data_IF_436134666819
#
_entry.id   IF_436134666819
#
_cell.length_a   1.000
_cell.length_b   1.000
_cell.length_c   1.000
_cell.angle_alpha   90.00
_cell.angle_beta   90.00
_cell.angle_gamma   90.00
#
_symmetry.space_group_name_H-M   'P 1'
#
loop_
_entity.id
_entity.type
_entity.pdbx_description
1 polymer ?
#
# COMPACT_ATOMS: atom_id res chain seq x y z
N UNK A 1 64.35 16.30 17.33
CA UNK A 1 65.56 16.28 17.93
C UNK A 1 64.30 15.12 18.95
N UNK A 2 65.08 13.99 19.43
CA UNK A 2 65.03 12.74 20.57
C UNK A 2 64.64 11.89 19.76
N UNK A 3 66.12 11.68 19.59
CA UNK A 3 66.01 10.16 19.60
C UNK A 3 66.05 8.87 20.70
N UNK A 4 65.92 7.60 20.64
CA UNK A 4 66.15 6.43 21.50
C UNK A 4 65.14 5.59 21.34
N UNK A 5 64.98 4.54 20.72
CA UNK A 5 65.63 3.08 20.74
C UNK A 5 64.66 2.26 22.05
N UNK A 6 64.57 1.07 21.59
CA UNK A 6 64.63 0.07 20.56
C UNK A 6 64.31 -1.08 20.90
N UNK A 7 64.17 -2.04 19.38
CA UNK A 7 63.93 -3.96 20.00
C UNK A 7 62.07 -3.92 20.09
N UNK A 8 61.95 -4.90 19.33
CA UNK A 8 62.47 -5.67 17.93
C UNK A 8 60.90 -6.22 17.33
N UNK A 9 61.26 -6.07 15.96
CA UNK A 9 60.29 -7.29 14.81
C UNK A 9 61.73 -8.04 14.99
N UNK A 10 61.25 -9.69 14.48
CA UNK A 10 60.91 -10.37 13.15
C UNK A 10 59.85 -11.31 13.89
N UNK A 11 58.67 -11.63 12.61
CA UNK A 11 59.37 -12.41 11.51
C UNK A 11 57.66 -13.15 10.91
N UNK A 12 57.13 -12.55 9.77
CA UNK A 12 56.61 -13.18 8.62
C UNK A 12 57.43 -14.39 8.39
N UNK A 13 56.75 -15.71 8.61
CA UNK A 13 56.96 -17.31 8.49
C UNK A 13 55.65 -18.25 8.23
N UNK A 14 55.28 -18.27 7.11
CA UNK A 14 55.08 -19.28 6.08
C UNK A 14 53.91 -20.35 7.24
N UNK A 15 52.89 -20.02 6.46
CA UNK A 15 51.66 -21.03 6.32
C UNK A 15 52.36 -22.23 5.43
N UNK A 16 52.39 -23.52 6.21
CA UNK A 16 52.48 -24.67 5.38
C UNK A 16 53.27 -25.30 5.69
N UNK A 17 53.59 -25.92 7.38
CA UNK A 17 53.72 -27.26 7.20
C UNK A 17 53.91 -27.48 8.58
N UNK A 18 52.84 -27.79 9.37
CA UNK A 18 52.73 -28.86 10.75
C UNK A 18 51.17 -29.70 10.96
N UNK A 19 51.26 -30.66 9.80
CA UNK A 19 50.18 -31.35 10.04
C UNK A 19 51.11 -32.44 10.87
N UNK A 20 51.10 -32.65 12.17
CA UNK A 20 51.86 -33.68 12.67
C UNK A 20 51.84 -33.20 14.41
N UNK A 21 51.05 -32.95 15.12
CA UNK A 21 51.16 -33.12 16.52
C UNK A 21 49.36 -32.93 16.80
N UNK A 22 49.06 -33.95 17.44
CA UNK A 22 47.33 -34.15 17.64
C UNK A 22 47.77 -33.26 19.40
N UNK A 23 46.53 -32.30 19.48
CA UNK A 23 47.06 -31.80 20.83
C UNK A 23 46.73 -32.70 21.77
N UNK A 24 47.46 -33.21 22.58
CA UNK A 24 47.29 -33.60 24.26
C UNK A 24 46.65 -33.25 24.94
N UNK A 25 45.26 -33.79 24.56
CA UNK A 25 44.04 -33.53 25.62
C UNK A 25 44.13 -33.73 26.44
N UNK A 26 43.81 -32.61 27.60
CA UNK A 26 44.37 -33.05 29.21
C UNK A 26 43.78 -34.02 29.55
N UNK A 27 44.27 -35.26 30.40
CA UNK A 27 43.48 -36.03 30.94
C UNK A 27 42.73 -36.49 31.70
N UNK A 28 41.95 -35.02 32.26
CA UNK A 28 41.17 -34.60 32.64
C UNK A 28 40.09 -34.45 31.55
N UNK A 29 40.21 -34.37 30.55
CA UNK A 29 38.65 -34.31 29.54
C UNK A 29 38.95 -35.87 28.95
N UNK A 30 39.59 -36.36 29.17
CA UNK A 30 39.27 -38.30 28.45
C UNK A 30 38.63 -38.57 29.73
N UNK A 31 38.13 -38.76 30.73
CA UNK A 31 37.56 -39.02 31.55
C UNK A 31 35.67 -38.40 31.29
N UNK A 32 35.50 -37.21 30.81
CA UNK A 32 34.10 -36.83 30.08
C UNK A 32 33.87 -37.45 29.43
N UNK A 33 35.05 -37.58 28.01
CA UNK A 33 34.17 -37.71 26.60
C UNK A 33 33.95 -39.61 26.90
N UNK A 34 34.69 -40.02 27.75
CA UNK A 34 34.29 -41.84 27.75
C UNK A 34 32.99 -41.82 28.53
N UNK A 35 32.84 -41.37 29.36
CA UNK A 35 31.21 -41.12 29.96
C UNK A 35 30.09 -41.06 29.20
N UNK A 36 30.40 -40.16 28.20
CA UNK A 36 29.64 -39.02 27.41
C UNK A 36 29.50 -40.38 26.02
N UNK A 37 30.27 -41.14 25.29
CA UNK A 37 30.20 -42.40 24.47
C UNK A 37 29.27 -43.70 25.33
N UNK A 38 29.75 -43.93 26.68
CA UNK A 38 29.11 -44.82 27.43
C UNK A 38 27.43 -44.26 27.40
N UNK A 39 27.35 -43.27 27.99
CA UNK A 39 25.91 -42.73 27.88
C UNK A 39 25.36 -42.72 26.51
N UNK A 40 25.65 -42.41 25.60
CA UNK A 40 25.01 -42.41 24.20
C UNK A 40 24.71 -43.64 23.98
N UNK A 41 26.23 -45.02 23.85
CA UNK A 41 25.68 -46.02 23.93
C UNK A 41 24.97 -46.63 24.54
N UNK A 42 24.50 -46.26 25.78
CA UNK A 42 23.26 -47.09 26.85
C UNK A 42 21.87 -46.61 26.46
N UNK A 43 22.06 -45.23 25.98
CA UNK A 43 20.72 -44.95 25.65
C UNK A 43 20.63 -45.46 24.15
N UNK A 44 21.09 -45.67 22.77
CA UNK A 44 20.91 -46.35 21.67
C UNK A 44 20.55 -47.98 21.89
N UNK A 45 21.39 -48.53 22.82
CA UNK A 45 20.80 -49.69 23.19
C UNK A 45 19.66 -49.66 24.12
N UNK A 46 19.24 -49.19 24.75
CA UNK A 46 17.79 -48.80 25.70
C UNK A 46 16.66 -48.70 24.39
N UNK A 47 17.00 -47.86 23.40
CA UNK A 47 15.96 -47.51 22.03
C UNK A 47 15.97 -48.74 21.51
N UNK A 48 16.69 -49.43 21.24
CA UNK A 48 16.77 -50.18 20.64
C UNK A 48 16.06 -52.02 21.10
N UNK A 49 16.05 -51.68 22.68
CA UNK A 49 15.07 -52.81 23.71
C UNK A 49 13.82 -52.58 23.51
N UNK A 50 13.05 -51.36 23.38
CA UNK A 50 11.98 -50.49 23.49
C UNK A 50 11.51 -50.36 24.68
N UNK A 51 12.64 -50.25 25.67
CA UNK A 51 12.00 -49.84 27.49
C UNK A 51 12.35 -48.55 27.17
N UNK A 52 11.22 -48.30 28.28
CA UNK A 52 11.05 -47.02 28.02
C UNK A 52 12.31 -46.30 28.88
N UNK A 53 12.78 -45.37 28.34
CA UNK A 53 14.09 -45.06 28.95
C UNK A 53 14.10 -43.79 30.21
N UNK A 54 12.93 -43.73 31.31
CA UNK A 54 12.50 -43.65 32.37
C UNK A 54 12.96 -44.38 33.57
N UNK A 55 13.64 -45.38 33.12
CA UNK A 55 13.50 -46.30 34.51
C UNK A 55 14.91 -46.39 34.76
N UNK A 56 15.71 -46.27 34.09
CA UNK A 56 17.31 -46.19 34.54
C UNK A 56 17.81 -44.74 35.68
N UNK A 57 18.08 -45.74 36.66
CA UNK A 57 18.35 -44.75 37.82
C UNK A 57 19.18 -43.46 37.56
N UNK A 58 20.14 -43.57 37.04
CA UNK A 58 21.75 -43.02 36.27
C UNK A 58 21.11 -41.85 35.52
N UNK A 59 20.01 -42.12 34.56
CA UNK A 59 19.34 -41.26 33.88
C UNK A 59 18.11 -40.17 34.13
N UNK A 60 17.78 -40.70 35.25
CA UNK A 60 16.75 -40.21 36.73
C UNK A 60 17.21 -39.08 37.41
N UNK A 61 19.02 -39.71 37.70
CA UNK A 61 19.75 -38.58 38.63
C UNK A 61 20.41 -37.54 38.23
N UNK A 62 20.56 -38.01 36.77
CA UNK A 62 21.36 -36.55 35.75
C UNK A 62 20.31 -35.89 35.33
N UNK A 63 19.31 -36.02 35.28
CA UNK A 63 17.95 -35.21 35.21
C UNK A 63 17.33 -34.60 36.40
N UNK A 64 17.27 -35.24 37.26
CA UNK A 64 17.27 -34.39 38.53
C UNK A 64 18.51 -33.33 39.31
N UNK A 65 19.54 -33.39 38.93
CA UNK A 65 20.77 -32.44 38.81
C UNK A 65 20.85 -31.50 38.10
N UNK A 66 20.51 -31.59 36.43
CA UNK A 66 20.50 -30.57 35.54
C UNK A 66 19.07 -29.77 36.30
N UNK A 67 17.86 -30.39 36.81
CA UNK A 67 17.10 -29.82 37.15
C UNK A 67 17.59 -28.43 38.70
N UNK A 68 18.27 -29.15 39.13
CA UNK A 68 19.10 -28.73 40.53
C UNK A 68 19.77 -27.86 40.32
N UNK A 69 20.47 -27.77 39.10
CA UNK A 69 20.98 -26.72 38.54
C UNK A 69 20.53 -25.59 37.89
N UNK A 70 19.50 -25.65 37.13
CA UNK A 70 18.72 -24.97 36.48
C UNK A 70 17.38 -24.01 37.62
N UNK A 71 17.55 -24.89 38.81
CA UNK A 71 16.76 -23.77 39.62
C UNK A 71 17.18 -22.90 40.48
N UNK A 72 18.72 -23.49 40.68
CA UNK A 72 20.00 -22.61 41.26
C UNK A 72 20.00 -21.38 40.53
N UNK A 73 20.56 -21.59 39.22
CA UNK A 73 20.57 -20.34 38.53
C UNK A 73 19.42 -19.44 38.32
N UNK A 74 17.76 -20.18 38.25
CA UNK A 74 16.90 -19.38 38.47
C UNK A 74 16.86 -18.29 39.34
N UNK A 75 17.02 -18.90 40.28
CA UNK A 75 16.81 -18.71 41.80
C UNK A 75 17.69 -17.64 42.22
N UNK A 76 19.39 -17.61 41.44
CA UNK A 76 20.22 -16.41 41.56
C UNK A 76 19.95 -15.41 40.48
N UNK A 77 19.29 -15.94 39.11
CA UNK A 77 18.48 -15.06 37.95
C UNK A 77 17.47 -13.71 38.93
N UNK A 78 16.66 -14.48 39.65
CA UNK A 78 15.38 -13.56 40.36
C UNK A 78 15.90 -12.80 40.99
N UNK A 79 17.32 -13.24 42.44
CA UNK A 79 17.60 -12.41 43.48
C UNK A 79 18.76 -11.54 42.89
N UNK A 80 18.93 -11.50 41.47
CA UNK A 80 20.03 -10.33 40.67
C UNK A 80 18.72 -9.45 39.77
N UNK A 81 17.83 -10.07 39.43
CA UNK A 81 16.12 -8.88 39.06
C UNK A 81 15.90 -7.89 40.45
N UNK A 82 15.80 -8.73 41.74
CA UNK A 82 15.14 -8.31 42.90
C UNK A 82 15.90 -7.32 42.97
N UNK A 83 17.29 -7.27 43.14
CA UNK A 83 18.60 -6.29 43.88
C UNK A 83 18.94 -5.03 42.54
N UNK A 84 18.52 -5.24 41.38
CA UNK A 84 18.32 -4.71 39.97
C UNK A 84 17.38 -3.45 40.54
N UNK A 85 16.22 -4.21 40.76
CA UNK A 85 14.83 -3.43 41.21
C UNK A 85 14.93 -2.36 41.99
N UNK A 86 15.65 -2.94 43.00
CA UNK A 86 15.24 -2.07 44.66
C UNK A 86 16.47 -0.56 43.98
N UNK A 87 17.21 -0.91 43.53
CA UNK A 87 18.80 -0.15 42.54
C UNK A 87 17.72 1.03 41.96
N UNK A 88 17.03 0.30 41.06
CA UNK A 88 16.34 1.51 40.43
C UNK A 88 14.90 2.03 40.96
N UNK A 89 14.48 1.34 41.82
CA UNK A 89 13.90 2.63 42.94
C UNK A 89 14.54 3.22 43.98
N UNK A 90 15.47 3.35 44.31
CA UNK A 90 16.24 3.92 44.91
C UNK A 90 16.92 4.95 44.33
N UNK A 91 17.46 4.58 42.63
CA UNK A 91 17.93 6.13 41.97
C UNK A 91 17.16 7.38 42.00
N UNK A 92 17.87 8.20 42.19
CA UNK A 92 17.38 9.85 42.05
C UNK A 92 17.46 9.71 40.32
N UNK A 93 16.42 11.29 40.50
CA UNK A 93 16.30 11.45 38.86
C UNK A 93 17.46 11.99 38.19
N UNK A 94 18.03 12.18 38.55
CA UNK A 94 19.60 12.40 38.05
C UNK A 94 20.82 11.42 37.46
N UNK A 95 20.63 10.08 38.68
CA UNK A 95 21.46 8.67 38.37
C UNK A 95 20.34 7.82 37.42
N UNK A 96 18.69 8.56 37.68
CA UNK A 96 18.20 7.52 36.22
C UNK A 96 18.12 8.54 34.82
N UNK A 97 18.56 9.43 34.82
CA UNK A 97 18.67 10.27 33.88
C UNK A 97 19.90 10.39 33.39
N UNK A 98 21.09 10.08 33.82
CA UNK A 98 22.13 10.19 33.21
C UNK A 98 22.16 8.06 32.75
N UNK A 99 21.64 6.86 33.37
CA UNK A 99 21.64 6.11 33.27
C UNK A 99 20.42 5.83 31.90
N UNK A 100 19.37 6.66 31.64
CA UNK A 100 18.86 6.73 30.52
C UNK A 100 19.83 7.03 29.15
N UNK A 101 20.04 8.64 29.61
CA UNK A 101 21.41 8.39 28.78
C UNK A 101 22.53 7.95 28.26
N UNK A 102 23.23 7.36 28.94
CA UNK A 102 24.14 5.91 28.54
C UNK A 102 23.80 5.47 28.04
N UNK A 103 22.09 4.64 27.98
CA UNK A 103 21.47 3.75 27.16
C UNK A 103 21.14 4.16 25.49
N UNK A 104 20.97 5.36 26.25
CA UNK A 104 20.46 5.83 24.47
C UNK A 104 21.74 6.00 23.66
N UNK A 105 22.88 6.41 24.30
CA UNK A 105 24.09 6.75 23.59
C UNK A 105 24.31 5.32 22.83
N UNK A 106 24.94 4.66 23.89
CA UNK A 106 25.04 3.23 24.00
C UNK A 106 24.03 2.23 22.63
N UNK A 107 22.97 2.79 22.37
CA UNK A 107 22.20 2.07 21.71
C UNK A 107 22.13 3.07 20.14
N UNK A 108 22.51 4.36 20.47
CA UNK A 108 23.22 4.97 18.73
C UNK A 108 24.12 4.12 18.66
N UNK A 109 24.75 4.35 19.78
CA UNK A 109 26.05 3.59 18.67
C UNK A 109 26.08 2.01 17.83
N UNK A 110 25.10 1.29 18.71
CA UNK A 110 24.74 -0.48 18.21
C UNK A 110 24.71 0.21 16.75
N UNK A 111 23.39 0.82 16.80
CA UNK A 111 22.53 1.25 15.53
C UNK A 111 23.06 1.78 14.20
N UNK A 112 24.03 2.73 14.60
CA UNK A 112 25.42 2.89 14.06
C UNK A 112 26.18 1.91 13.17
N UNK A 113 26.46 1.01 14.20
CA UNK A 113 27.46 0.20 13.82
C UNK A 113 26.59 -1.60 13.38
N UNK A 114 25.31 -0.89 13.42
CA UNK A 114 24.20 -2.83 12.63
C UNK A 114 24.69 -2.38 10.89
N UNK A 115 25.38 -3.91 10.23
CA UNK A 115 25.22 -4.56 9.18
C UNK A 115 23.45 -3.99 8.41
N UNK A 116 23.43 -3.94 7.31
CA UNK A 116 22.29 -3.45 6.88
C UNK A 116 21.25 -5.16 7.31
N UNK A 117 21.71 -6.19 7.31
CA UNK A 117 21.02 -7.67 7.19
C UNK A 117 20.55 -7.27 8.72
N UNK A 118 21.15 -6.81 9.84
CA UNK A 118 20.95 -7.06 11.20
C UNK A 118 19.72 -5.70 11.55
N UNK A 119 20.21 -4.78 10.58
CA UNK A 119 18.95 -3.72 10.50
C UNK A 119 17.35 -4.04 9.96
N UNK A 120 17.88 -4.86 8.63
CA UNK A 120 17.03 -5.22 8.31
C UNK A 120 15.72 -6.53 8.98
N UNK A 121 16.75 -7.18 9.92
CA UNK A 121 16.00 -8.10 10.61
C UNK A 121 15.52 -7.72 12.00
N UNK A 122 15.90 -6.25 12.49
CA UNK A 122 14.94 -5.65 13.44
C UNK A 122 14.15 -5.33 13.31
N UNK A 123 14.19 -4.21 12.09
CA UNK A 123 12.60 -3.43 11.63
C UNK A 123 11.82 -4.78 11.11
N UNK A 124 12.43 -5.84 10.78
CA UNK A 124 11.06 -7.04 10.69
C UNK A 124 10.15 -7.85 11.73
N UNK A 125 11.49 -7.37 12.64
CA UNK A 125 11.23 -8.11 14.15
C UNK A 125 10.11 -7.05 14.63
N UNK A 126 10.53 -5.66 14.33
CA UNK A 126 9.57 -4.46 15.04
C UNK A 126 8.26 -4.58 14.06
N UNK A 127 8.31 -4.82 12.71
CA UNK A 127 7.05 -4.81 12.45
C UNK A 127 6.42 -5.64 12.64
N UNK A 128 6.59 -7.33 13.22
CA UNK A 128 6.13 -8.33 13.44
C UNK A 128 5.80 -7.95 15.24
N UNK A 129 5.96 -7.31 15.67
CA UNK A 129 5.95 -7.10 17.16
C UNK A 129 4.73 -5.99 17.38
N UNK A 130 4.64 -5.38 16.36
CA UNK A 130 3.54 -4.16 15.61
C UNK A 130 1.96 -4.72 15.12
N UNK A 131 2.58 -5.62 14.26
CA UNK A 131 1.27 -6.29 13.97
C UNK A 131 0.44 -7.14 14.54
N UNK A 132 1.69 -8.00 15.95
CA UNK A 132 1.04 -8.54 17.28
C UNK A 132 0.64 -7.94 18.10
N UNK A 133 1.07 -6.75 18.20
CA UNK A 133 0.02 -5.40 19.17
C UNK A 133 -1.44 -5.23 18.82
N UNK A 134 -0.83 -5.08 16.87
CA UNK A 134 -2.84 -4.30 16.79
C UNK A 134 -3.34 -5.63 16.58
N UNK A 135 -3.44 -7.02 16.61
CA UNK A 135 -3.64 -8.28 16.35
C UNK A 135 -4.70 -8.09 17.98
N UNK A 136 -4.06 -8.14 18.98
CA UNK A 136 -4.65 -8.22 20.08
C UNK A 136 -5.09 -7.05 20.97
N UNK A 137 -5.29 -6.06 20.05
CA UNK A 137 -5.87 -4.61 20.28
C UNK A 137 -7.15 -4.79 20.69
N UNK A 138 -8.00 -3.86 21.65
CA UNK A 138 -9.29 -3.88 21.97
C UNK A 138 -9.89 -2.75 21.68
N UNK A 139 -11.28 -3.07 20.81
CA UNK A 139 -11.32 -2.06 20.30
C UNK A 139 -11.84 -0.20 20.75
N UNK A 140 -11.62 -0.58 21.78
CA UNK A 140 -11.59 0.98 22.68
C UNK A 140 -9.89 1.20 22.68
N UNK A 141 -9.37 0.70 22.48
CA UNK A 141 -7.32 0.95 22.32
C UNK A 141 -7.36 1.49 21.15
N UNK A 142 -8.03 0.49 19.92
CA UNK A 142 -7.77 1.12 18.57
C UNK A 142 -8.32 2.66 18.27
N UNK A 143 -9.74 2.57 18.18
CA UNK A 143 -10.29 4.13 18.26
C UNK A 143 -9.10 5.07 18.77
N UNK A 144 -9.00 4.93 20.20
CA UNK A 144 -8.05 6.16 20.94
C UNK A 144 -6.73 5.57 20.12
N UNK A 145 -5.85 4.99 19.67
CA UNK A 145 -4.93 5.07 18.54
C UNK A 145 -5.54 6.01 17.40
N UNK A 146 -6.24 5.81 16.54
CA UNK A 146 -7.11 5.99 15.72
C UNK A 146 -7.48 7.65 15.77
N UNK A 147 -7.78 7.95 16.88
CA UNK A 147 -8.07 9.03 17.02
C UNK A 147 -7.02 10.07 17.63
N UNK A 148 -5.65 9.58 17.92
CA UNK A 148 -4.66 10.23 18.34
C UNK A 148 -4.13 10.80 16.54
N UNK A 149 -3.95 9.40 15.91
CA UNK A 149 -3.34 9.49 14.90
C UNK A 149 -4.56 10.71 13.92
N UNK A 150 -5.34 10.88 13.71
CA UNK A 150 -6.27 11.65 13.10
C UNK A 150 -5.64 13.16 13.57
N UNK A 151 -5.47 13.43 14.83
CA UNK A 151 -5.04 14.60 15.72
C UNK A 151 -3.88 14.81 14.92
N UNK A 152 -3.16 14.13 15.53
CA UNK A 152 -1.48 14.42 14.91
C UNK A 152 -1.03 14.81 13.35
N UNK A 153 -2.05 14.36 12.57
CA UNK A 153 -2.29 14.61 10.97
C UNK A 153 -2.53 15.71 10.48
N UNK A 154 -4.09 16.46 11.45
CA UNK A 154 -4.82 17.31 11.79
C UNK A 154 -3.57 18.41 12.35
N UNK A 155 -3.17 18.24 13.19
CA UNK A 155 -1.77 19.24 13.95
C UNK A 155 -0.62 18.99 12.95
N UNK A 156 -0.41 18.59 12.14
CA UNK A 156 0.88 18.62 11.21
C UNK A 156 0.49 19.11 10.34
N UNK A 157 -0.81 19.10 9.78
CA UNK A 157 -1.45 19.58 7.87
C UNK A 157 -1.55 21.08 8.73
N UNK A 158 -1.72 21.73 10.10
CA UNK A 158 -1.80 23.40 10.27
C UNK A 158 -0.97 23.83 10.42
N UNK A 159 0.43 22.99 10.97
CA UNK A 159 1.92 23.16 10.86
C UNK A 159 2.19 23.08 9.71
N UNK A 160 1.84 23.00 8.52
CA UNK A 160 2.42 22.65 6.88
C UNK A 160 2.91 24.31 6.34
N UNK A 161 4.42 24.42 5.75
CA UNK A 161 4.52 25.38 5.23
C UNK A 161 3.59 25.35 3.67
N UNK A 162 3.52 26.51 3.06
CA UNK A 162 2.91 26.48 1.67
C UNK A 162 3.50 25.70 1.07
N UNK A 163 4.52 25.48 0.46
CA UNK A 163 5.63 24.92 -0.01
C UNK A 163 4.99 22.83 0.49
N UNK A 164 5.21 22.70 1.38
CA UNK A 164 4.89 21.01 1.93
C UNK A 164 3.09 21.04 1.38
N UNK A 165 2.52 22.12 1.74
CA UNK A 165 1.43 21.72 1.08
C UNK A 165 1.32 21.57 -0.24
N UNK A 166 1.58 22.28 -0.62
CA UNK A 166 1.69 22.66 -2.56
C UNK A 166 2.11 21.07 -2.88
N UNK A 167 3.32 20.82 -2.58
CA UNK A 167 3.60 19.36 -2.81
C UNK A 167 3.19 18.46 -2.25
N UNK A 168 2.89 18.07 -1.31
CA UNK A 168 1.53 17.06 -0.28
C UNK A 168 0.13 16.56 -1.44
N UNK A 169 -0.08 17.87 -2.25
CA UNK A 169 -1.27 18.32 -3.22
C UNK A 169 -1.00 17.63 -4.24
N UNK A 170 0.07 17.89 -5.03
CA UNK A 170 0.60 17.51 -6.26
C UNK A 170 0.76 16.13 -6.39
N UNK A 171 1.37 15.46 -5.06
CA UNK A 171 1.90 14.12 -4.94
C UNK A 171 0.00 13.05 -5.12
N UNK A 172 -0.42 14.10 -4.20
CA UNK A 172 -1.87 13.33 -4.12
C UNK A 172 -2.58 13.44 -5.01
N UNK A 173 -2.30 14.66 -6.06
CA UNK A 173 -3.29 14.46 -7.30
C UNK A 173 -2.52 13.22 -8.02
N UNK A 174 -0.73 13.66 -8.30
CA UNK A 174 -0.43 12.61 -9.25
C UNK A 174 -1.12 10.74 -8.74
N UNK A 175 -0.49 10.69 -7.17
CA UNK A 175 -1.57 9.31 -7.09
C UNK A 175 -2.91 8.85 -7.77
N UNK A 176 -3.85 10.26 -7.34
CA UNK A 176 -5.07 10.11 -8.17
C UNK A 176 -5.33 9.51 -9.57
N UNK A 177 -4.31 10.43 -10.40
CA UNK A 177 -3.94 10.85 -11.29
C UNK A 177 -3.58 8.77 -12.24
N UNK A 178 -2.58 8.32 -11.24
CA UNK A 178 -2.29 7.21 -11.49
C UNK A 178 -3.23 5.88 -11.68
N UNK A 179 -3.95 6.16 -10.39
CA UNK A 179 -4.85 5.14 -9.60
C UNK A 179 -5.85 5.10 -10.93
N UNK A 180 -6.77 6.24 -11.29
CA UNK A 180 -7.54 6.59 -12.45
C UNK A 180 -7.15 5.97 -14.00
N UNK A 181 -6.19 6.02 -14.42
CA UNK A 181 -5.27 5.08 -15.29
C UNK A 181 -5.32 3.69 -14.89
N UNK A 182 -4.87 3.20 -13.95
CA UNK A 182 -4.76 1.79 -13.50
C UNK A 182 -6.61 1.18 -13.39
N UNK A 183 -7.61 1.83 -12.96
CA UNK A 183 -8.67 1.84 -13.09
C UNK A 183 -9.13 0.32 -13.78
N UNK A 184 -10.25 -0.66 -13.37
CA UNK A 184 -10.70 -1.76 -14.56
C UNK A 184 -12.37 -0.86 -15.03
N UNK A 185 -12.61 -1.20 -15.74
CA UNK A 185 -13.78 -0.56 -16.36
C UNK A 185 -15.42 -0.41 -15.22
N UNK A 186 -15.06 -1.56 -14.72
CA UNK A 186 -16.34 -1.65 -13.65
C UNK A 186 -16.03 -1.12 -12.23
N UNK A 187 -14.45 -0.81 -11.74
CA UNK A 187 -14.09 0.40 -11.09
C UNK A 187 -15.03 1.33 -11.48
N UNK A 188 -14.31 2.13 -12.51
CA UNK A 188 -14.98 3.41 -13.70
C UNK A 188 -15.71 3.72 -13.24
N UNK A 189 -17.02 2.36 -13.47
CA UNK A 189 -18.33 2.79 -13.92
C UNK A 189 -18.77 3.03 -12.29
N UNK A 190 -18.05 2.19 -11.17
CA UNK A 190 -19.00 2.39 -9.77
C UNK A 190 -18.80 3.57 -8.95
N UNK A 191 -17.76 3.97 -9.75
CA UNK A 191 -17.16 5.47 -9.22
C UNK A 191 -17.98 6.37 -10.06
N UNK A 192 -18.14 6.25 -11.05
CA UNK A 192 -19.15 7.56 -12.07
C UNK A 192 -20.55 6.85 -11.12
N UNK A 193 -20.99 6.07 -10.66
CA UNK A 193 -22.23 5.98 -10.20
C UNK A 193 -22.70 6.30 -9.24
N UNK A 194 -21.02 6.53 -8.17
CA UNK A 194 -21.35 6.94 -6.66
C UNK A 194 -21.22 8.37 -6.54
N UNK A 195 -20.09 9.13 -8.13
CA UNK A 195 -20.67 10.31 -8.04
C UNK A 195 -21.94 11.10 -8.43
N UNK A 196 -22.74 9.70 -9.59
CA UNK A 196 -23.92 10.59 -9.98
C UNK A 196 -25.16 10.86 -8.74
N UNK A 197 -24.97 9.48 -8.07
CA UNK A 197 -26.05 9.40 -6.92
C UNK A 197 -25.50 10.65 -5.88
N UNK A 198 -24.07 10.76 -5.60
CA UNK A 198 -23.67 12.03 -4.45
C UNK A 198 -24.42 13.01 -5.14
N UNK A 199 -24.30 13.54 -6.67
CA UNK A 199 -24.89 14.76 -7.44
C UNK A 199 -26.14 14.69 -6.80
N UNK A 200 -26.67 13.51 -7.00
CA UNK A 200 -28.09 13.39 -7.31
C UNK A 200 -29.19 13.48 -5.93
N UNK A 201 -28.56 13.08 -4.68
CA UNK A 201 -28.73 13.13 -3.35
C UNK A 201 -28.38 15.26 -3.12
N UNK A 202 -27.26 15.34 -3.20
CA UNK A 202 -27.29 16.63 -3.43
C UNK A 202 -28.47 17.77 -4.04
N UNK A 203 -28.60 17.71 -4.87
CA UNK A 203 -29.57 18.31 -5.72
C UNK A 203 -31.12 18.03 -4.93
N UNK A 204 -31.64 17.13 -4.81
CA UNK A 204 -32.57 16.76 -3.93
C UNK A 204 -32.59 17.51 -2.41
N UNK A 205 -31.88 17.62 -1.96
CA UNK A 205 -31.79 18.12 -0.86
C UNK A 205 -31.49 20.22 -1.28
N UNK A 206 -31.29 20.87 -1.89
CA UNK A 206 -30.61 21.84 -2.51
C UNK A 206 -31.98 22.86 -2.10
N UNK A 207 -31.51 23.59 -1.80
CA UNK A 207 -32.90 24.75 -1.47
C UNK A 207 -33.36 25.52 -2.42
N UNK A 208 -34.67 26.41 -2.69
CA UNK A 208 -34.74 27.30 -4.49
C UNK A 208 -33.48 28.20 -4.33
N UNK A 209 -32.96 28.58 -3.13
CA UNK A 209 -31.72 30.04 -3.41
C UNK A 209 -30.72 29.03 -3.84
N UNK A 210 -30.22 28.19 -3.40
CA UNK A 210 -29.02 26.77 -4.05
C UNK A 210 -29.24 26.59 -5.51
N UNK A 211 -30.07 26.40 -5.95
CA UNK A 211 -30.73 25.85 -6.81
C UNK A 211 -30.58 26.85 -8.16
N UNK A 212 -31.21 28.17 -7.85
CA UNK A 212 -30.93 29.29 -8.73
C UNK A 212 -29.63 29.58 -8.65
N UNK A 213 -28.69 29.71 -7.20
CA UNK A 213 -27.54 29.89 -7.53
C UNK A 213 -26.73 28.81 -8.59
N UNK A 214 -26.80 27.75 -8.20
CA UNK A 214 -26.45 27.03 -9.53
C UNK A 214 -26.96 27.09 -10.93
N UNK A 215 -27.82 27.28 -11.06
CA UNK A 215 -28.27 27.41 -12.34
C UNK A 215 -28.03 28.39 -12.99
N UNK A 216 -27.66 29.93 -12.16
CA UNK A 216 -26.99 31.05 -12.47
C UNK A 216 -25.49 30.78 -12.80
N UNK A 217 -24.58 30.28 -12.26
CA UNK A 217 -23.47 29.95 -12.16
C UNK A 217 -23.36 28.88 -13.72
N UNK A 218 -23.98 27.88 -13.65
CA UNK A 218 -23.92 27.05 -14.83
C UNK A 218 -24.15 28.28 -16.18
N UNK A 219 -24.88 28.78 -16.19
CA UNK A 219 -25.18 29.92 -17.06
C UNK A 219 -24.05 30.67 -17.70
N UNK A 220 -23.60 31.58 -16.37
CA UNK A 220 -22.03 32.57 -16.58
C UNK A 220 -21.42 31.36 -17.28
N UNK A 221 -21.07 30.37 -16.66
CA UNK A 221 -20.04 29.06 -17.43
C UNK A 221 -20.40 28.73 -18.81
N UNK A 222 -21.78 28.41 -18.76
CA UNK A 222 -22.00 28.40 -20.78
C UNK A 222 -21.86 29.77 -21.72
N UNK A 223 -21.94 30.76 -21.11
CA UNK A 223 -21.84 32.11 -21.79
C UNK A 223 -20.45 31.95 -21.60
N UNK A 224 -19.87 32.39 -20.55
CA UNK A 224 -18.48 32.25 -20.84
C UNK A 224 -17.84 31.44 -21.70
N UNK A 225 -18.14 29.82 -21.80
CA UNK A 225 -17.70 29.00 -22.65
C UNK A 225 -17.47 29.74 -24.28
N UNK A 226 -18.35 29.69 -24.34
CA UNK A 226 -19.33 30.33 -25.89
C UNK A 226 -18.62 31.66 -26.36
N UNK A 227 -18.24 32.39 -25.27
CA UNK A 227 -16.90 33.68 -25.83
C UNK A 227 -15.88 33.29 -26.04
N UNK A 228 -15.34 32.21 -25.53
CA UNK A 228 -14.00 31.67 -25.66
C UNK A 228 -13.67 30.75 -27.06
N UNK A 229 -14.96 30.57 -27.59
CA UNK A 229 -14.76 29.47 -28.50
C UNK A 229 -13.70 30.42 -29.94
N UNK A 230 -13.25 29.83 -30.28
CA UNK A 230 -12.62 30.62 -31.59
C UNK A 230 -13.44 30.18 -33.00
N UNK A 231 -13.29 30.65 -34.28
CA UNK A 231 -14.14 30.38 -35.10
C UNK A 231 -14.77 29.52 -35.48
N UNK A 232 -13.26 28.35 -35.69
CA UNK A 232 -13.92 27.18 -36.09
C UNK A 232 -14.88 26.22 -35.20
N UNK A 233 -14.61 26.75 -33.89
CA UNK A 233 -15.72 25.67 -33.01
C UNK A 233 -16.72 26.43 -32.85
N UNK A 234 -17.39 27.34 -33.53
CA UNK A 234 -18.21 28.13 -33.62
C UNK A 234 -19.12 27.70 -34.85
N UNK A 235 -18.73 27.83 -36.09
CA UNK A 235 -18.53 27.01 -37.36
C UNK A 235 -18.89 25.20 -37.20
N UNK A 236 -18.35 24.72 -36.67
CA UNK A 236 -18.66 23.45 -36.20
C UNK A 236 -20.02 23.46 -35.37
N UNK A 237 -20.05 24.25 -34.39
CA UNK A 237 -21.44 24.18 -33.93
C UNK A 237 -22.85 24.40 -34.38
N UNK A 238 -22.40 25.91 -35.44
CA UNK A 238 -22.97 26.04 -36.07
C UNK A 238 -24.28 24.60 -37.47
N UNK A 239 -22.59 23.92 -37.91
CA UNK A 239 -23.05 22.87 -38.55
C UNK A 239 -23.67 21.96 -38.09
N UNK A 240 -23.45 21.70 -36.57
CA UNK A 240 -24.13 20.48 -36.12
C UNK A 240 -25.36 21.19 -35.76
N UNK A 241 -25.28 22.11 -35.44
CA UNK A 241 -27.04 23.03 -34.95
C UNK A 241 -28.14 22.73 -36.75
N UNK A 242 -27.35 22.81 -37.57
CA UNK A 242 -27.97 22.78 -39.03
C UNK A 242 -28.21 21.56 -39.07
N UNK A 243 -27.53 20.43 -38.91
CA UNK A 243 -27.42 19.22 -39.55
C UNK A 243 -28.59 18.40 -38.73
N UNK A 244 -28.60 18.87 -37.24
CA UNK A 244 -29.96 18.60 -36.08
C UNK A 244 -31.20 19.40 -37.01
N UNK A 245 -31.51 20.44 -37.25
CA UNK A 245 -32.49 20.94 -37.91
C UNK A 245 -33.00 20.22 -38.90
N UNK A 246 -31.59 19.71 -39.85
CA UNK A 246 -32.14 18.87 -41.11
C UNK A 246 -32.48 16.98 -40.77
N UNK A 247 -31.92 17.06 -39.91
CA UNK A 247 -32.36 15.74 -39.44
C UNK A 247 -34.08 15.39 -39.13
N UNK A 248 -33.95 16.64 -38.46
CA UNK A 248 -35.57 16.78 -37.35
C UNK A 248 -36.78 17.07 -38.58
N UNK A 249 -36.13 18.05 -39.69
CA UNK A 249 -37.33 17.90 -40.59
C UNK A 249 -37.24 16.78 -41.66
N UNK A 250 -36.24 15.80 -41.73
CA UNK A 250 -36.40 14.71 -42.41
C UNK A 250 -37.39 13.69 -41.61
N UNK A 251 -37.28 13.74 -40.33
CA UNK A 251 -37.98 12.43 -39.61
C UNK A 251 -39.02 13.40 -39.67
N UNK A 252 -39.68 14.68 -39.57
CA UNK A 252 -41.46 14.98 -39.63
C UNK A 252 -41.63 14.47 -40.89
N UNK A 253 -41.44 14.74 -41.94
CA UNK A 253 -41.41 14.15 -42.98
C UNK A 253 -41.73 12.88 -43.69
N UNK A 254 -40.58 11.86 -42.74
CA UNK A 254 -40.54 10.24 -42.69
C UNK A 254 -42.37 10.10 -42.41
N UNK A 255 -42.01 10.74 -41.01
CA UNK A 255 -43.68 10.36 -39.91
C UNK A 255 -45.21 10.98 -40.90
N UNK A 256 -45.21 11.63 -41.57
CA UNK A 256 -46.16 11.78 -42.31
C UNK A 256 -46.48 10.90 -43.31
N UNK A 257 -44.74 10.91 -44.00
CA UNK A 257 -45.32 9.63 -44.88
C UNK A 257 -46.16 7.97 -44.55
N UNK A 258 -45.14 7.80 -43.33
CA UNK A 258 -45.65 6.56 -42.54
C UNK A 258 -46.82 6.54 -42.33
N UNK A 259 -47.61 7.69 -41.20
CA UNK A 259 -49.07 7.99 -41.06
C UNK A 259 -50.04 7.80 -42.31
N UNK A 260 -49.47 8.77 -43.95
CA UNK A 260 -50.34 8.53 -45.13
C UNK A 260 -50.13 7.30 -45.51
N UNK A 261 -49.39 6.60 -45.22
CA UNK A 261 -49.09 5.10 -45.83
C UNK A 261 -50.02 3.98 -44.94
N UNK A 262 -50.06 4.16 -43.59
CA UNK A 262 -50.79 3.59 -42.60
C UNK A 262 -52.34 4.03 -43.03
N UNK A 263 -52.96 5.51 -43.25
CA UNK A 263 -54.41 5.30 -43.36
C UNK A 263 -54.69 5.34 -45.02
N UNK A 264 -53.44 4.76 -45.96
CA UNK A 264 -54.11 3.60 -47.04
C UNK A 264 -54.37 2.75 -47.20
N UNK A 265 -53.52 1.74 -46.03
CA UNK A 265 -53.67 0.27 -45.91
C UNK A 265 -54.66 0.35 -44.80
N UNK A 266 -55.29 1.40 -43.87
CA UNK A 266 -56.35 1.14 -43.34
C UNK A 266 -57.63 1.48 -43.93
N UNK A 267 -57.73 1.92 -45.33
CA UNK A 267 -58.71 2.24 -46.18
C UNK A 267 -58.45 0.65 -47.09
N UNK A 268 -58.22 -0.34 -47.11
CA UNK A 268 -58.24 -1.33 -47.98
C UNK A 268 -57.83 -1.09 -49.56
N UNK A 269 -56.81 -0.49 -49.77
CA UNK A 269 -56.89 -0.08 -51.15
C UNK A 269 -55.42 -0.45 -51.44
N UNK A 270 -54.87 -2.00 -50.51
CA UNK A 270 -53.58 -2.31 -51.72
C UNK A 270 -54.07 -3.86 -52.05
N UNK A 271 -54.90 -3.79 -52.63
CA UNK A 271 -54.52 -5.39 -53.50
C UNK A 271 -54.28 -5.33 -55.18
N UNK A 272 -52.63 -5.52 -55.19
CA UNK A 272 -51.85 -5.79 -56.29
C UNK A 272 -51.32 -4.30 -56.79
N UNK A 273 -50.18 -4.29 -56.66
CA UNK A 273 -49.01 -3.46 -57.21
C UNK A 273 -48.04 -4.01 -56.69
N UNK A 274 -47.25 -5.27 -57.50
CA UNK A 274 -45.78 -5.87 -57.12
C UNK A 274 -45.00 -4.87 -58.19
N UNK A 275 -43.50 -4.30 -57.35
CA UNK A 275 -42.51 -4.33 -58.13
C UNK A 275 -42.37 -3.34 -59.37
N UNK A 276 -42.57 -2.12 -58.63
CA UNK A 276 -41.68 -0.91 -59.77
C UNK A 276 -40.65 -0.26 -58.75
N UNK A 277 -39.65 -0.33 -59.11
CA UNK A 277 -38.66 -0.19 -58.40
C UNK A 277 -38.13 1.42 -59.07
N UNK A 278 -38.81 2.13 -58.80
CA UNK A 278 -38.69 3.70 -59.64
C UNK A 278 -37.50 4.45 -59.24
N UNK A 279 -36.31 3.66 -60.28
CA UNK A 279 -35.14 4.73 -60.62
C UNK A 279 -34.88 5.75 -60.91
N UNK A 280 -35.77 6.74 -60.99
CA UNK A 280 -35.42 7.91 -61.06
C UNK A 280 -35.46 8.84 -59.66
N UNK A 281 -35.47 8.07 -58.84
CA UNK A 281 -35.07 8.87 -57.55
C UNK A 281 -33.26 8.75 -56.87
N UNK A 282 -32.81 7.69 -57.29
CA UNK A 282 -31.78 7.53 -57.21
C UNK A 282 -30.65 8.66 -57.54
N UNK A 283 -30.81 9.41 -58.79
CA UNK A 283 -30.10 10.55 -59.22
C UNK A 283 -30.39 11.56 -59.06
N UNK A 284 -31.23 12.22 -58.24
CA UNK A 284 -31.12 13.39 -57.24
C UNK A 284 -29.87 13.75 -56.27
N UNK A 285 -28.85 13.95 -57.07
CA UNK A 285 -27.83 14.59 -56.32
C UNK A 285 -28.20 15.65 -55.21
N UNK A 286 -28.10 15.41 -53.95
CA UNK A 286 -28.36 15.99 -52.92
C UNK A 286 -27.36 17.24 -53.10
N UNK A 287 -28.14 18.30 -53.24
CA UNK A 287 -27.47 19.54 -53.05
C UNK A 287 -26.80 19.57 -52.14
N UNK A 288 -24.89 19.29 -52.79
CA UNK A 288 -23.99 19.42 -51.89
C UNK A 288 -24.39 21.05 -51.58
N UNK A 289 -24.37 21.29 -49.90
CA UNK A 289 -24.07 22.08 -48.87
C UNK A 289 -23.10 23.12 -50.19
N UNK A 290 -22.92 24.03 -50.12
CA UNK A 290 -21.74 24.71 -50.94
C UNK A 290 -20.24 25.51 -49.63
N UNK A 291 -20.44 25.01 -48.39
CA UNK A 291 -19.50 24.24 -47.06
C UNK A 291 -18.67 23.37 -47.58
N UNK A 292 -18.99 22.16 -48.44
CA UNK A 292 -18.36 20.89 -48.50
C UNK A 292 -17.58 21.19 -49.33
N UNK A 293 -17.65 22.15 -50.85
CA UNK A 293 -16.81 22.60 -51.71
C UNK A 293 -15.57 23.38 -51.20
N UNK A 294 -16.03 24.09 -50.18
CA UNK A 294 -14.66 24.95 -50.14
C UNK A 294 -13.95 24.48 -48.51
N UNK A 295 -14.40 23.31 -48.44
CA UNK A 295 -13.53 22.21 -46.98
C UNK A 295 -12.52 21.59 -48.16
N UNK A 296 -12.79 20.90 -49.54
CA UNK A 296 -12.57 20.08 -50.23
C UNK A 296 -11.40 20.96 -50.66
N UNK A 297 -11.48 22.18 -51.30
CA UNK A 297 -10.70 23.38 -51.62
C UNK A 297 -9.18 23.30 -51.20
N UNK A 298 -9.31 23.64 -49.17
CA UNK A 298 -8.68 23.86 -48.36
C UNK A 298 -7.39 22.69 -48.29
N UNK A 299 -7.82 21.60 -48.47
CA UNK A 299 -6.65 20.30 -48.58
C UNK A 299 -5.69 20.46 -49.55
#
# INVERSE_FOLDING_TARGET
MNELSSNGRPFLCGADSCWGMAPQVPVALQCFTQDWEHLRRTMTELSLKGLPLMHDPVIGELLAEKQAVDLKKDEKLRKNREAMKKHREEETAEQREDRLRKNREAMRVRRQMESEEQRDDRLRKNREAMKRFRERETEAQRHERLRKNRESIKNRRQQESQEQREERLRKNWESTKVRRQEETEEEREQRLRRNWDGIKRRREQETEEQRQKRLRKNWEGIKNRRQQKNEGEKEDMLCRIWEAMRQFTQQEMQEDRDKRCHLLFDRGLVEGAQEGKDERLQNRETPRCCFQQEMEQRK
#
